data_IF_462705443050
#
_entry.id   IF_462705443050
#
_cell.length_a   1.000
_cell.length_b   1.000
_cell.length_c   1.000
_cell.angle_alpha   90.00
_cell.angle_beta   90.00
_cell.angle_gamma   90.00
#
_symmetry.space_group_name_H-M   'P 1'
#
loop_
_entity.id
_entity.type
_entity.pdbx_description
1 polymer ?
#
# COMPACT_ATOMS: atom_id res chain seq x y z
N UNK A 1 4.64 -3.61 24.86
CA UNK A 1 2.72 -3.23 25.48
C UNK A 1 2.53 -2.19 24.49
N UNK A 2 3.05 -0.60 24.31
CA UNK A 2 2.62 0.57 23.83
C UNK A 2 3.08 0.61 22.09
N UNK A 3 4.54 -0.34 22.61
CA UNK A 3 5.12 0.08 20.96
C UNK A 3 4.63 -1.29 19.73
N UNK A 4 3.73 -2.35 21.04
CA UNK A 4 2.99 -3.49 19.72
C UNK A 4 2.12 -3.36 18.96
N UNK A 5 1.12 -2.74 19.88
CA UNK A 5 -0.03 -1.93 19.04
C UNK A 5 0.36 -1.05 18.03
N UNK A 6 1.01 -0.21 18.22
CA UNK A 6 1.22 0.78 17.37
C UNK A 6 2.07 0.52 15.61
N UNK A 7 2.92 -0.98 16.50
CA UNK A 7 3.09 -1.74 14.88
C UNK A 7 2.38 -2.45 14.45
N UNK A 8 1.51 -3.21 15.08
CA UNK A 8 -0.15 -3.68 14.63
C UNK A 8 -1.05 -3.09 13.68
N UNK A 9 -0.91 -1.48 14.61
CA UNK A 9 -1.81 -0.85 13.73
C UNK A 9 -1.19 -0.21 12.30
N UNK A 10 -0.29 0.33 12.54
CA UNK A 10 0.68 0.68 10.98
C UNK A 10 0.24 -0.93 9.95
N UNK A 11 0.71 -1.73 10.22
CA UNK A 11 0.52 -3.02 9.23
C UNK A 11 -0.71 -3.01 9.29
N UNK A 12 -1.99 -3.11 9.83
CA UNK A 12 -3.30 -3.19 9.38
C UNK A 12 -3.44 -2.22 8.60
N UNK A 13 -3.21 -0.87 8.95
CA UNK A 13 -3.15 0.19 7.76
C UNK A 13 -2.85 -0.03 6.57
N UNK A 14 -1.56 -0.51 6.33
CA UNK A 14 -0.50 -1.21 4.97
C UNK A 14 -1.59 -1.94 4.75
N UNK A 15 -2.02 -3.21 5.05
CA UNK A 15 -3.03 -4.31 4.89
C UNK A 15 -4.07 -3.68 3.85
N UNK A 16 -4.58 -2.75 4.79
CA UNK A 16 -6.14 -1.97 3.96
C UNK A 16 -5.76 -1.10 3.21
N UNK A 17 -4.59 -0.36 2.72
CA UNK A 17 -4.22 0.30 1.49
C UNK A 17 -4.02 -0.58 0.22
N UNK A 18 -3.45 -1.33 0.44
CA UNK A 18 -2.98 -3.00 -0.20
C UNK A 18 -4.25 -3.56 -0.93
N UNK A 19 -5.33 -3.39 -0.11
CA UNK A 19 -6.54 -4.12 -0.21
C UNK A 19 -7.44 -3.19 -0.86
N UNK A 20 -7.29 -2.71 -1.07
CA UNK A 20 -8.25 -1.11 -1.22
C UNK A 20 -7.64 -1.35 -2.63
N UNK A 21 -6.32 -0.68 -2.84
CA UNK A 21 -5.43 -1.18 -4.92
C UNK A 21 -6.17 -2.43 -5.03
N UNK A 22 -6.50 -3.33 -4.48
CA UNK A 22 -6.35 -4.16 -5.64
C UNK A 22 -7.77 -4.52 -5.18
N UNK A 23 -8.54 -4.11 -4.25
CA UNK A 23 -10.01 -4.31 -4.46
C UNK A 23 -10.48 -3.25 -6.25
N UNK A 24 -10.25 -2.09 -6.30
CA UNK A 24 -10.28 -0.74 -7.44
C UNK A 24 -9.97 -1.43 -8.57
N UNK A 25 -8.41 -2.18 -8.68
CA UNK A 25 -7.97 -2.79 -9.76
C UNK A 25 -8.79 -4.07 -10.32
N UNK A 26 -9.37 -4.50 -9.89
CA UNK A 26 -10.44 -5.72 -9.77
C UNK A 26 -12.24 -5.29 -10.26
N UNK A 27 -12.00 -4.25 -9.60
CA UNK A 27 -13.52 -3.53 -10.50
C UNK A 27 -13.13 -2.55 -11.97
N UNK A 28 -12.17 -2.50 -11.87
CA UNK A 28 -11.76 -1.96 -13.17
C UNK A 28 -11.23 -2.64 -14.12
N UNK A 29 -11.29 -4.29 -14.06
CA UNK A 29 -10.65 -5.03 -14.75
C UNK A 29 -9.15 -5.19 -14.90
N UNK A 30 -8.49 -4.42 -13.90
CA UNK A 30 -7.04 -4.62 -14.19
C UNK A 30 -6.33 -6.40 -13.77
N UNK A 31 -5.41 -6.45 -14.43
CA UNK A 31 -4.73 -7.72 -13.59
C UNK A 31 -4.02 -7.58 -12.31
N UNK A 32 -4.32 -8.34 -11.54
CA UNK A 32 -3.73 -8.58 -10.32
C UNK A 32 -2.54 -9.44 -9.80
N UNK A 33 -1.75 -8.87 -10.82
CA UNK A 33 -0.26 -9.59 -10.73
C UNK A 33 0.74 -8.65 -10.01
N UNK A 34 1.40 -9.17 -9.13
CA UNK A 34 2.47 -8.99 -7.98
C UNK A 34 3.00 -7.53 -8.90
N UNK A 35 3.62 -7.92 -9.92
CA UNK A 35 4.04 -6.70 -10.69
C UNK A 35 3.06 -5.57 -10.76
N UNK A 36 1.44 -5.69 -11.35
CA UNK A 36 1.00 -4.79 -11.30
C UNK A 36 0.49 -4.09 -10.39
N UNK A 37 0.40 -4.40 -9.35
CA UNK A 37 -0.14 -3.65 -8.30
C UNK A 37 1.05 -3.02 -7.34
N UNK A 38 2.19 -3.37 -7.67
CA UNK A 38 3.71 -2.77 -7.54
C UNK A 38 3.41 -1.38 -7.88
N UNK A 39 3.58 -1.47 -9.12
CA UNK A 39 3.36 -0.18 -10.62
C UNK A 39 2.16 0.66 -9.72
N UNK A 40 0.73 0.40 -9.31
CA UNK A 40 -0.39 0.97 -9.55
C UNK A 40 0.65 1.93 -7.88
N UNK A 41 1.04 1.22 -6.55
CA UNK A 41 0.83 1.74 -5.64
C UNK A 41 2.16 2.89 -5.70
N UNK A 42 3.32 2.06 -6.53
CA UNK A 42 4.37 3.51 -7.02
C UNK A 42 3.79 4.59 -7.88
N UNK A 43 2.57 4.33 -8.73
CA UNK A 43 1.75 5.49 -9.31
C UNK A 43 1.01 6.24 -8.37
N UNK A 44 0.85 5.44 -7.26
CA UNK A 44 -0.05 6.42 -5.66
C UNK A 44 0.92 6.79 -5.03
N UNK A 45 2.34 6.51 -5.18
CA UNK A 45 3.16 7.36 -4.28
C UNK A 45 3.99 8.58 -4.83
N UNK A 46 3.68 8.39 -6.21
CA UNK A 46 4.09 9.43 -7.28
C UNK A 46 3.27 10.99 -6.75
N UNK A 47 1.80 10.69 -6.47
CA UNK A 47 1.39 11.45 -5.85
C UNK A 47 1.68 12.14 -4.68
N UNK A 48 2.17 11.23 -3.43
CA UNK A 48 3.08 12.23 -2.77
C UNK A 48 1.93 12.51 -1.48
N UNK A 49 2.67 13.56 -0.88
CA UNK A 49 1.87 13.80 0.66
C UNK A 49 1.01 14.53 0.28
N UNK A 50 0.50 15.13 -0.77
CA UNK A 50 -0.75 15.93 -1.05
C UNK A 50 -2.02 15.09 -1.00
N UNK A 51 -1.77 13.60 -0.98
CA UNK A 51 -3.13 12.62 -0.72
C UNK A 51 -2.88 11.78 0.32
N UNK A 52 -1.81 11.38 0.99
CA UNK A 52 -0.95 10.24 1.64
C UNK A 52 -0.42 10.83 3.04
N UNK A 53 -0.18 10.54 4.09
CA UNK A 53 -0.03 11.27 5.18
C UNK A 53 1.51 10.13 5.29
N UNK A 54 2.72 10.93 6.06
CA UNK A 54 4.28 10.37 6.00
C UNK A 54 3.97 8.84 6.38
N UNK A 55 3.24 8.12 7.45
CA UNK A 55 3.38 6.82 7.84
C UNK A 55 2.33 6.22 6.75
N UNK A 56 1.23 6.81 5.94
CA UNK A 56 1.08 5.76 4.46
C UNK A 56 1.98 5.12 3.48
N UNK A 57 2.45 6.61 3.34
CA UNK A 57 3.73 6.63 1.90
C UNK A 57 4.81 5.67 3.04
N UNK A 58 5.08 5.29 4.02
CA UNK A 58 6.22 4.25 4.23
C UNK A 58 5.80 3.38 4.53
N UNK A 59 4.41 2.79 4.55
CA UNK A 59 3.56 1.71 4.47
C UNK A 59 3.55 1.17 2.58
N UNK A 60 3.25 1.89 2.12
CA UNK A 60 3.39 1.80 0.53
C UNK A 60 4.50 1.71 -0.03
N UNK A 61 5.85 2.27 0.65
CA UNK A 61 7.01 1.57 0.15
C UNK A 61 7.20 0.34 0.67
N UNK A 62 6.97 -0.49 2.01
CA UNK A 62 7.37 -1.37 2.55
C UNK A 62 6.24 -2.57 1.42
N UNK A 63 5.25 -2.37 1.06
CA UNK A 63 4.45 -2.87 0.37
C UNK A 63 5.04 -3.20 -1.36
N UNK A 64 5.21 -2.40 -1.67
CA UNK A 64 6.08 -2.32 -3.22
C UNK A 64 7.63 -3.04 -3.16
N UNK A 65 8.47 -3.10 -2.00
CA UNK A 65 9.44 -3.74 -2.16
C UNK A 65 8.59 -5.39 -1.41
N UNK A 66 8.25 -5.12 -0.81
CA UNK A 66 7.76 -7.04 -0.78
C UNK A 66 6.91 -7.56 -1.81
N UNK A 67 6.72 -6.71 -2.92
CA UNK A 67 5.95 -7.14 -4.05
C UNK A 67 6.95 -7.25 -5.24
N UNK A 68 8.08 -6.85 -4.65
CA UNK A 68 8.87 -6.73 -6.07
C UNK A 68 10.22 -7.73 -5.45
N UNK A 69 10.05 -8.50 -4.15
CA UNK A 69 10.58 -9.82 -3.82
C UNK A 69 10.39 -10.72 -4.66
#
# INVERSE_FOLDING_TARGET
>A
MKNEELAQLRYQEMCRIVGDVVFAMVAEGHETKRVAIADVIRTELAKGLDKWDCDQLQCMKLAVKLLEE
#
